data_IF_281389041641
#
_entry.id   IF_281389041641
#
_cell.length_a   1.000
_cell.length_b   1.000
_cell.length_c   1.000
_cell.angle_alpha   90.00
_cell.angle_beta   90.00
_cell.angle_gamma   90.00
#
_symmetry.space_group_name_H-M   'P 1'
#
loop_
_entity.id
_entity.type
_entity.pdbx_description
1 polymer ?
#
# COMPACT_ATOMS: atom_id res chain seq x y z
N UNK A 1 -10.52 15.39 -0.19
CA UNK A 1 -10.17 13.73 -0.54
C UNK A 1 -11.38 12.93 0.43
N UNK A 2 -11.19 13.23 2.30
CA UNK A 2 -11.72 12.68 3.35
C UNK A 2 -13.13 12.75 3.07
N UNK A 3 -13.77 13.25 2.29
CA UNK A 3 -15.39 13.23 2.01
C UNK A 3 -15.71 12.43 0.71
N UNK A 4 -14.68 12.05 0.05
CA UNK A 4 -15.07 11.03 -1.34
C UNK A 4 -13.90 9.93 -1.18
N UNK A 5 -12.89 9.83 -0.92
CA UNK A 5 -12.19 8.28 -1.07
C UNK A 5 -10.71 8.48 0.18
N UNK A 6 -11.50 8.28 1.48
CA UNK A 6 -11.03 8.05 2.23
C UNK A 6 -9.80 7.11 2.52
N UNK A 7 -9.89 6.27 2.17
CA UNK A 7 -8.74 5.17 2.08
C UNK A 7 -7.41 5.59 1.26
N UNK A 8 -7.37 6.72 0.22
CA UNK A 8 -6.71 6.64 -0.66
C UNK A 8 -5.36 7.91 0.62
N UNK A 9 -6.18 8.49 1.74
CA UNK A 9 -5.55 9.47 2.00
C UNK A 9 -4.15 8.81 3.20
N UNK A 10 -3.97 7.94 3.70
CA UNK A 10 -3.18 6.98 4.16
C UNK A 10 -1.65 6.99 3.24
N UNK A 11 -1.75 6.15 2.21
CA UNK A 11 -0.91 6.26 0.98
C UNK A 11 -0.39 7.48 0.36
N UNK A 12 -1.04 8.47 0.28
CA UNK A 12 -0.55 9.78 -0.26
C UNK A 12 0.14 10.66 0.77
N UNK A 13 -0.39 10.41 2.39
CA UNK A 13 0.73 10.95 3.54
C UNK A 13 2.07 9.99 3.15
N UNK A 14 2.01 8.40 3.12
CA UNK A 14 3.50 8.08 3.20
C UNK A 14 4.50 8.09 2.20
N UNK A 15 3.64 8.64 0.76
CA UNK A 15 4.14 8.81 -0.11
C UNK A 15 4.70 10.45 -0.03
N UNK A 16 4.31 11.14 0.44
CA UNK A 16 4.47 12.81 0.73
C UNK A 16 5.49 12.83 1.54
N UNK A 17 5.24 11.92 3.13
CA UNK A 17 6.67 11.77 4.36
C UNK A 17 7.78 11.20 3.90
N UNK A 18 7.80 10.11 3.38
CA UNK A 18 9.07 9.35 2.87
C UNK A 18 9.62 9.04 1.51
N UNK A 19 8.61 9.73 0.57
CA UNK A 19 8.86 9.81 -0.88
C UNK A 19 8.73 8.71 -1.82
N UNK A 20 7.99 7.35 -1.53
CA UNK A 20 7.92 6.46 -2.19
C UNK A 20 6.94 6.34 -3.40
N UNK A 21 7.23 5.37 -4.02
CA UNK A 21 6.70 5.51 -5.35
C UNK A 21 5.13 5.02 -5.00
N UNK A 22 4.23 4.77 -5.40
CA UNK A 22 2.94 4.60 -5.43
C UNK A 22 2.52 3.10 -5.80
N UNK A 23 3.36 2.47 -6.55
CA UNK A 23 3.37 0.84 -6.30
C UNK A 23 4.13 0.32 -5.04
N UNK A 24 5.26 1.14 -5.08
CA UNK A 24 5.65 1.06 -3.23
C UNK A 24 5.37 1.32 -2.18
N UNK A 25 4.13 2.50 -2.68
CA UNK A 25 3.45 2.88 -1.22
C UNK A 25 2.19 1.84 -1.00
N UNK A 26 1.58 1.34 -2.09
CA UNK A 26 0.78 0.31 -1.95
C UNK A 26 1.05 -1.25 -1.72
N UNK A 27 2.69 -1.39 -2.07
CA UNK A 27 3.22 -3.17 -1.74
C UNK A 27 4.11 -2.83 -0.08
N UNK A 28 3.66 -1.89 0.69
CA UNK A 28 4.36 -1.53 2.21
C UNK A 28 3.12 -2.25 3.02
N UNK A 29 4.33 -3.57 3.78
CA UNK A 29 3.53 -3.80 5.41
C UNK A 29 3.90 -3.59 6.67
N UNK A 30 3.45 -3.94 7.44
CA UNK A 30 3.67 -3.44 9.22
C UNK A 30 5.21 -3.87 9.02
N UNK A 31 5.87 -5.22 8.70
CA UNK A 31 6.64 -6.09 9.08
C UNK A 31 7.81 -5.43 8.38
N UNK A 32 7.73 -4.27 7.27
CA UNK A 32 8.03 -3.12 6.61
C UNK A 32 8.55 -2.06 7.65
N UNK A 33 7.83 -1.61 8.72
CA UNK A 33 7.99 -0.41 9.50
C UNK A 33 8.60 -0.78 10.32
N UNK A 34 9.59 -0.07 11.02
CA UNK A 34 10.04 -0.01 12.43
C UNK A 34 9.76 1.61 12.75
N UNK A 35 8.50 1.42 14.22
CA UNK A 35 8.22 2.26 14.58
C UNK A 35 9.33 3.45 15.75
N UNK A 36 10.12 2.40 16.05
CA UNK A 36 11.02 2.88 17.24
C UNK A 36 11.98 3.61 16.35
N UNK A 37 12.56 3.08 15.25
CA UNK A 37 13.72 3.49 14.65
C UNK A 37 13.50 4.43 13.60
N UNK A 38 12.13 4.80 13.47
CA UNK A 38 11.45 5.36 12.15
C UNK A 38 11.78 5.50 11.03
N UNK A 39 12.03 3.86 10.85
CA UNK A 39 12.19 4.01 9.57
C UNK A 39 11.52 2.79 8.88
N UNK A 40 11.29 2.70 7.55
CA UNK A 40 10.57 1.64 6.89
C UNK A 40 12.07 1.07 5.17
N UNK A 41 11.30 -0.61 5.25
CA UNK A 41 12.55 -1.01 3.78
C UNK A 41 11.37 -1.21 3.14
N UNK A 42 11.67 -1.15 1.78
CA UNK A 42 11.05 -0.75 0.73
C UNK A 42 11.87 -2.16 -0.03
N UNK A 43 10.90 -3.27 0.14
CA UNK A 43 11.39 -4.49 -0.82
C UNK A 43 10.55 -4.51 -2.18
N UNK A 44 8.90 -4.51 -2.18
CA UNK A 44 8.20 -4.77 -2.91
C UNK A 44 7.83 -3.75 -3.75
N UNK A 45 6.41 -4.16 -4.86
CA UNK A 45 5.99 -2.59 -5.49
C UNK A 45 4.70 -3.68 -5.85
N UNK A 46 3.37 -3.13 -5.83
CA UNK A 46 2.27 -3.58 -6.72
C UNK A 46 2.36 -2.89 -7.81
N UNK A 47 1.77 -3.37 -9.09
CA UNK A 47 1.81 -3.18 -10.21
C UNK A 47 0.54 -3.90 -11.51
N UNK A 48 -0.01 -3.25 -12.09
CA UNK A 48 -1.31 -3.85 -13.34
C UNK A 48 -0.25 -4.34 -13.95
N UNK A 49 0.05 -5.37 -14.00
CA UNK A 49 0.11 -6.57 -15.60
C UNK A 49 -0.53 -6.19 -16.33
N UNK A 50 -0.56 -5.70 -17.93
CA UNK A 50 -1.68 -5.71 -18.72
C UNK A 50 -1.44 -6.98 -19.38
N UNK A 51 -0.65 -7.85 -19.20
CA UNK A 51 -0.56 -9.34 -20.80
C UNK A 51 -1.80 -9.93 -19.35
N UNK A 52 -1.30 -9.99 -18.59
CA UNK A 52 -2.10 -11.20 -17.49
C UNK A 52 -3.31 -10.57 -16.56
N UNK A 53 -3.69 -9.24 -17.09
CA UNK A 53 -4.83 -8.74 -17.04
C UNK A 53 -5.29 -8.26 -15.50
N UNK A 54 -4.34 -8.49 -14.06
CA UNK A 54 -4.01 -8.76 -13.15
C UNK A 54 -3.11 -7.47 -12.66
N UNK A 55 -3.00 -7.52 -11.09
CA UNK A 55 -2.29 -6.76 -10.23
C UNK A 55 -1.33 -7.87 -9.79
N UNK A 56 0.29 -7.43 -10.19
CA UNK A 56 1.16 -8.15 -9.39
C UNK A 56 1.60 -7.23 -8.26
N UNK A 57 1.97 -8.43 -7.50
CA UNK A 57 3.26 -8.20 -6.25
C UNK A 57 4.35 -8.66 -6.59
N UNK A 58 5.39 -7.48 -6.65
CA UNK A 58 7.50 -8.17 -7.29
C UNK A 58 8.09 -7.00 -6.66
N UNK A 59 9.47 -6.78 -6.76
CA UNK A 59 10.25 -6.14 -6.41
C UNK A 59 10.28 -5.21 -6.70
N UNK A 60 10.84 -4.29 -6.19
CA UNK A 60 10.80 -2.75 -6.84
C UNK A 60 11.38 -2.78 -8.47
N UNK A 61 11.24 -1.77 -8.72
CA UNK A 61 11.20 -1.21 -10.46
C UNK A 61 13.23 -1.58 -10.55
N UNK A 62 13.81 -1.49 -9.57
CA UNK A 62 15.56 -1.56 -9.60
C UNK A 62 16.11 -3.03 -8.95
N UNK A 63 14.76 -3.62 -8.34
CA UNK A 63 15.48 -4.57 -7.48
C UNK A 63 16.10 -4.35 -6.38
N UNK A 64 16.27 -3.24 -5.81
CA UNK A 64 17.34 -2.83 -4.71
C UNK A 64 16.32 -2.35 -3.34
N UNK A 65 16.82 -3.34 -2.69
CA UNK A 65 15.86 -3.22 -1.46
C UNK A 65 17.01 -1.72 -0.45
N UNK A 66 15.69 -1.18 -0.30
CA UNK A 66 16.58 0.21 0.80
C UNK A 66 15.47 0.49 1.62
N UNK A 67 16.31 1.21 2.79
CA UNK A 67 16.06 1.92 4.16
C UNK A 67 15.07 3.42 3.78
N UNK A 68 14.42 3.56 4.48
CA UNK A 68 13.87 5.15 4.03
C UNK A 68 13.59 5.42 5.67
N UNK A 69 13.76 6.36 5.83
CA UNK A 69 13.92 7.11 7.22
C UNK A 69 12.79 8.27 7.44
N UNK A 70 11.77 8.55 8.24
CA UNK A 70 11.12 9.44 8.56
C UNK A 70 10.81 10.06 9.53
N UNK A 71 10.03 11.09 10.00
CA UNK A 71 9.85 11.56 11.00
C UNK A 71 8.60 11.47 11.98
N UNK A 72 8.46 11.95 13.15
CA UNK A 72 7.38 11.93 13.88
C UNK A 72 6.17 12.12 13.54
N UNK A 73 5.55 13.20 12.70
CA UNK A 73 4.61 13.49 12.37
C UNK A 73 4.22 11.91 11.75
N UNK A 74 4.89 11.08 10.45
CA UNK A 74 4.54 10.16 9.77
C UNK A 74 4.67 8.73 11.37
N UNK A 75 5.57 8.75 11.80
CA UNK A 75 4.93 7.96 13.17
C UNK A 75 3.80 7.71 13.37
N UNK A 76 3.04 9.04 14.05
CA UNK A 76 1.95 9.27 14.81
C UNK A 76 0.81 8.83 13.34
N UNK A 77 0.96 9.09 12.77
CA UNK A 77 0.20 8.60 11.38
C UNK A 77 -0.21 7.07 11.33
N UNK A 78 1.25 6.66 11.27
CA UNK A 78 0.95 5.55 11.15
C UNK A 78 0.29 4.58 12.83
N UNK A 79 0.93 4.96 13.64
CA UNK A 79 0.19 4.57 15.07
C UNK A 79 -1.77 4.45 14.20
N UNK A 80 -2.15 5.62 14.82
CA UNK A 80 -3.13 5.90 14.09
C UNK A 80 -3.78 4.55 12.77
N UNK A 81 -2.82 4.82 11.95
CA UNK A 81 -3.77 3.74 10.97
C UNK A 81 -3.85 2.29 11.15
N UNK A 82 -2.43 2.02 12.24
CA UNK A 82 -3.04 0.71 12.84
C UNK A 82 -3.97 0.32 13.52
N UNK A 83 -4.29 1.49 14.46
CA UNK A 83 -5.12 1.14 15.29
C UNK A 83 -6.69 0.89 14.65
N UNK A 84 -6.64 1.78 13.32
CA UNK A 84 -8.08 1.98 13.00
C UNK A 84 -8.15 0.55 11.71
N UNK A 85 -7.26 0.42 11.43
CA UNK A 85 -7.27 -1.01 10.90
C UNK A 85 -7.46 -2.61 11.42
N UNK A 86 -7.22 -2.15 13.03
CA UNK A 86 -7.43 -3.31 13.96
C UNK A 86 -9.11 -3.42 14.12
N UNK A 87 -9.32 -1.36 14.50
CA UNK A 87 -10.63 -1.46 14.87
C UNK A 87 -11.86 -2.16 13.51
N UNK A 88 -11.08 -1.49 12.48
CA UNK A 88 -11.71 -2.09 10.94
C UNK A 88 -12.16 -3.72 10.96
N UNK A 89 -10.91 -4.09 11.38
CA UNK A 89 -11.04 -5.99 11.29
C UNK A 89 -11.96 -6.42 12.20
N UNK A 90 -12.09 -5.53 13.43
CA UNK A 90 -13.12 -5.68 14.46
C UNK A 90 -15.07 -5.63 14.13
N UNK A 91 -14.86 -4.48 13.39
CA UNK A 91 -16.29 -3.99 13.10
C UNK A 91 -16.79 -5.09 12.01
N UNK A 92 -15.61 -5.27 10.31
CA UNK A 92 -16.66 -6.14 9.66
C UNK A 92 -16.36 -7.81 10.16
N UNK A 93 -15.61 -7.66 10.82
CA UNK A 93 -15.64 -9.58 11.30
C UNK A 93 -15.31 -10.64 10.44
N UNK A 94 -16.42 -11.29 10.36
CA UNK A 94 -16.54 -12.57 8.99
C UNK A 94 -16.10 -11.88 7.65
N UNK A 95 -16.39 -10.39 7.53
CA UNK A 95 -16.68 -9.92 6.32
C UNK A 95 -15.21 -9.10 5.99
N UNK A 96 -14.25 -8.98 6.62
CA UNK A 96 -13.56 -8.62 6.45
C UNK A 96 -12.29 -9.39 5.83
N UNK A 97 -11.74 -8.89 4.61
CA UNK A 97 -10.72 -9.63 3.53
C UNK A 97 -9.46 -9.91 4.51
N UNK A 98 -8.52 -11.14 4.48
CA UNK A 98 -7.56 -11.48 4.98
C UNK A 98 -6.67 -11.33 3.72
N UNK A 99 -5.34 -10.33 4.02
CA UNK A 99 -4.65 -11.24 2.66
C UNK A 99 -3.45 -12.22 2.96
N UNK A 100 -3.24 -13.08 1.74
CA UNK A 100 -2.56 -13.91 1.88
C UNK A 100 -1.26 -14.26 0.38
N UNK A 101 -0.32 -14.65 0.52
CA UNK A 101 1.09 -14.57 -0.72
C UNK A 101 1.57 -16.11 -0.16
N UNK A 102 2.47 -16.36 -1.24
CA UNK A 102 3.23 -17.24 -1.87
C UNK A 102 4.39 -16.90 -2.47
N UNK A 103 5.45 -16.90 -2.02
CA UNK A 103 6.62 -16.64 -3.17
C UNK A 103 6.49 -17.55 -4.00
N UNK A 104 6.66 -17.10 -5.18
CA UNK A 104 6.86 -17.65 -6.53
C UNK A 104 8.24 -17.44 -7.36
N UNK A 105 9.49 -18.31 -7.74
CA UNK A 105 10.80 -17.92 -7.72
C UNK A 105 10.45 -18.21 -9.58
N UNK A 106 10.52 -16.76 -10.66
CA UNK A 106 10.69 -16.71 -11.86
C UNK A 106 11.95 -16.62 -12.28
N UNK A 107 13.25 -17.46 -12.80
CA UNK A 107 13.96 -16.66 -12.86
C UNK A 107 14.80 -16.11 -11.63
N UNK A 108 15.26 -15.18 -12.00
CA UNK A 108 16.10 -14.24 -10.64
C UNK A 108 15.44 -13.43 -10.02
N UNK A 109 14.14 -13.71 -10.16
CA UNK A 109 13.46 -12.74 -9.52
C UNK A 109 11.98 -13.83 -8.26
N UNK A 110 11.48 -12.76 -7.55
CA UNK A 110 10.87 -13.47 -6.54
C UNK A 110 9.62 -12.74 -6.73
N UNK A 111 8.33 -13.21 -7.16
CA UNK A 111 7.24 -12.62 -7.36
C UNK A 111 6.38 -13.27 -5.83
N UNK A 112 5.12 -12.08 -5.76
CA UNK A 112 4.19 -12.84 -4.56
C UNK A 112 2.70 -13.34 -5.43
N UNK A 113 2.42 -14.23 -5.47
CA UNK A 113 1.67 -14.94 -5.98
C UNK A 113 0.37 -14.36 -4.68
N UNK A 114 -0.29 -13.62 -4.67
CA UNK A 114 -1.27 -12.66 -4.08
C UNK A 114 -3.21 -13.05 -3.56
N UNK A 115 -3.53 -13.13 -3.04
CA UNK A 115 -4.93 -13.82 -2.31
C UNK A 115 -5.36 -13.17 -1.39
N UNK A 116 -6.66 -12.57 -1.76
CA UNK A 116 -7.65 -12.40 -0.95
C UNK A 116 -8.50 -13.42 -0.72
N UNK A 117 -9.21 -13.27 0.73
CA UNK A 117 -9.98 -14.10 0.84
C UNK A 117 -10.97 -13.45 2.52
N UNK A 118 -12.56 -13.02 2.22
CA UNK A 118 -13.54 -12.61 3.10
C UNK A 118 -13.95 -14.07 3.76
N UNK A 119 -14.22 -13.65 5.34
CA UNK A 119 -14.89 -14.96 5.59
C UNK A 119 -14.23 -15.77 6.55
N UNK A 120 -14.43 -16.75 6.57
CA UNK A 120 -14.16 -18.36 6.73
C UNK A 120 -13.65 -19.04 5.64
N UNK A 121 -13.26 -18.81 4.69
CA UNK A 121 -12.43 -19.44 3.32
C UNK A 121 -11.23 -20.26 3.67
N UNK A 122 -11.24 -21.46 3.07
CA UNK A 122 -10.07 -21.80 3.79
C UNK A 122 -8.89 -21.19 2.73
N UNK A 123 -8.05 -20.79 3.45
CA UNK A 123 -6.53 -20.73 3.15
C UNK A 123 -5.96 -22.04 2.56
N UNK A 124 -5.36 -21.78 0.86
CA UNK A 124 -4.55 -22.74 0.94
C UNK A 124 -3.31 -23.24 1.61
N UNK A 125 -3.02 -24.53 1.87
CA UNK A 125 -1.57 -24.66 3.39
C UNK A 125 -0.53 -23.94 2.55
N UNK A 126 -0.05 -23.53 1.27
CA UNK A 126 1.08 -23.47 1.11
C UNK A 126 1.42 -21.29 1.22
N UNK A 127 0.15 -20.81 1.74
CA UNK A 127 -0.08 -19.45 1.71
C UNK A 127 0.02 -18.85 2.73
N UNK A 128 0.90 -17.99 3.29
CA UNK A 128 1.25 -16.85 4.31
C UNK A 128 0.19 -15.79 4.04
N UNK A 129 0.27 -14.90 5.51
CA UNK A 129 -0.59 -14.04 5.97
C UNK A 129 0.25 -13.11 5.69
N UNK A 130 -0.09 -11.62 5.18
CA UNK A 130 0.68 -10.94 4.88
C UNK A 130 -0.48 -9.52 5.43
N UNK A 131 0.41 -8.33 6.39
CA UNK A 131 -0.10 -7.42 6.48
C UNK A 131 0.00 -6.25 5.77
N UNK A 132 -0.86 -5.19 4.70
CA UNK A 132 -0.44 -4.33 4.58
C UNK A 132 -0.97 -2.86 4.70
N UNK A 133 -0.04 -2.04 4.78
CA UNK A 133 -0.11 -0.83 5.57
C UNK A 133 -1.76 -0.22 4.59
N UNK A 134 -1.47 -0.19 3.56
CA UNK A 134 -2.54 0.52 2.93
C UNK A 134 -3.86 -0.46 2.45
N UNK A 135 -4.61 0.04 3.21
CA UNK A 135 -6.02 -1.32 2.96
C UNK A 135 -6.99 -0.31 2.81
N UNK A 136 -8.35 -0.80 2.59
CA UNK A 136 -9.52 -0.13 2.50
C UNK A 136 -10.23 -0.79 3.74
N UNK A 137 -11.77 0.19 4.47
CA UNK A 137 -11.89 -0.56 5.63
C UNK A 137 -12.29 -1.83 5.64
N UNK A 138 -12.74 -2.43 4.40
CA UNK A 138 -13.10 -4.12 4.47
C UNK A 138 -11.93 -4.94 4.41
N UNK A 139 -10.43 -4.44 4.68
CA UNK A 139 -9.27 -5.12 4.35
C UNK A 139 -8.96 -5.25 3.60
N UNK A 140 -9.45 -5.14 2.42
CA UNK A 140 -9.10 -5.25 0.34
C UNK A 140 -7.99 -3.86 0.28
N UNK A 141 -6.91 -5.10 -0.62
CA UNK A 141 -5.73 -3.35 -1.10
C UNK A 141 -6.52 -2.61 -1.57
N UNK A 142 -5.78 -0.91 -1.02
CA UNK A 142 -5.46 -0.09 -1.94
C UNK A 142 -4.66 0.25 -3.13
N UNK A 143 -5.31 -0.29 -4.72
CA UNK A 143 -4.69 -0.36 -5.56
C UNK A 143 -3.72 1.16 -6.72
N UNK A 144 -2.65 1.01 -6.94
CA UNK A 144 -2.23 1.93 -7.61
C UNK A 144 -3.47 2.88 -8.47
N UNK A 145 -3.72 2.26 -9.12
CA UNK A 145 -4.89 2.29 -10.12
C UNK A 145 -6.22 3.10 -9.18
N UNK A 146 -6.73 3.33 -8.51
CA UNK A 146 -7.19 3.67 -7.81
C UNK A 146 -6.69 5.08 -7.20
N UNK A 147 -5.38 4.71 -6.69
CA UNK A 147 -4.76 5.94 -6.38
C UNK A 147 -4.69 7.21 -7.46
N UNK A 148 -4.16 6.87 -8.60
CA UNK A 148 -3.82 7.62 -10.04
C UNK A 148 -5.14 8.19 -9.72
N UNK A 149 -6.30 7.76 -9.97
CA UNK A 149 -7.80 7.88 -10.35
C UNK A 149 -7.86 9.29 -9.54
N UNK A 150 -7.84 8.89 -7.85
CA UNK A 150 -8.02 10.03 -6.93
C UNK A 150 -7.28 11.12 -7.23
N UNK A 151 -5.69 11.42 -7.62
CA UNK A 151 -4.93 12.09 -7.75
C UNK A 151 -5.67 13.56 -9.28
N UNK A 152 -5.95 12.55 -9.97
CA UNK A 152 -6.47 12.96 -11.45
C UNK A 152 -7.54 13.62 -10.88
N UNK A 153 -8.69 13.42 -10.23
CA UNK A 153 -10.03 13.79 -9.88
C UNK A 153 -9.62 15.33 -8.63
N UNK A 154 -8.64 14.63 -8.16
CA UNK A 154 -8.09 16.21 -7.35
C UNK A 154 -7.20 17.82 -8.21
N UNK A 155 -6.41 16.70 -9.04
CA UNK A 155 -5.86 17.89 -9.95
C UNK A 155 -7.04 18.21 -10.98
N UNK A 156 -8.31 17.84 -11.34
CA UNK A 156 -9.52 18.45 -12.41
C UNK A 156 -10.26 19.92 -11.06
N UNK A 157 -10.19 19.78 -10.13
CA UNK A 157 -11.30 20.31 -8.69
C UNK A 157 -10.30 20.85 -7.85
N UNK A 158 -8.72 21.37 -8.03
CA UNK A 158 -7.83 22.35 -7.18
C UNK A 158 -8.01 23.42 -7.86
N UNK A 159 -7.97 24.66 -8.01
CA UNK A 159 -6.97 25.39 -8.69
C UNK A 159 -5.47 25.74 -8.20
N UNK A 160 -4.71 25.61 -8.87
CA UNK A 160 -3.06 25.37 -8.67
C UNK A 160 -2.68 23.56 -8.80
N UNK A 161 -3.67 22.94 -9.02
CA UNK A 161 -3.26 21.48 -9.25
C UNK A 161 -3.44 20.98 -10.43
N UNK A 162 -3.41 21.71 -11.24
CA UNK A 162 -4.45 21.21 -13.04
C UNK A 162 -3.31 20.35 -12.84
N UNK A 163 -1.78 19.49 -12.63
CA UNK A 163 -0.95 18.88 -13.45
C UNK A 163 -0.84 17.82 -12.16
N UNK A 164 -1.47 17.69 -10.89
CA UNK A 164 -1.13 17.16 -10.13
C UNK A 164 -1.43 15.67 -10.20
N UNK A 165 -0.10 15.10 -10.01
CA UNK A 165 -0.40 13.27 -10.33
C UNK A 165 0.32 12.79 -8.57
N UNK A 166 0.51 11.51 -8.27
CA UNK A 166 1.03 10.79 -7.28
C UNK A 166 2.94 11.16 -7.16
N UNK A 167 3.04 11.28 -8.59
CA UNK A 167 4.47 11.31 -8.54
C UNK A 167 5.25 12.68 -7.75
N UNK A 168 4.89 13.49 -7.70
CA UNK A 168 5.11 14.57 -7.52
C UNK A 168 5.55 14.54 -5.78
N UNK A 169 4.30 13.95 -5.41
CA UNK A 169 4.29 13.81 -4.08
C UNK A 169 5.86 13.32 -3.30
N UNK A 170 6.69 12.79 -4.23
CA UNK A 170 7.86 11.98 -3.98
C UNK A 170 8.84 13.60 -3.94
N UNK A 171 9.14 14.86 -5.00
CA UNK A 171 9.86 15.48 -5.18
C UNK A 171 9.71 16.34 -3.75
N UNK A 172 8.89 16.43 -2.78
CA UNK A 172 8.68 16.94 -1.82
C UNK A 172 9.76 16.44 -0.89
N UNK A 173 10.09 15.07 -0.90
CA UNK A 173 10.89 14.39 -0.12
C UNK A 173 12.54 14.81 -0.37
N UNK A 174 13.12 15.93 0.03
CA UNK A 174 14.43 15.92 -0.08
C UNK A 174 15.36 16.30 1.11
#
# INVERSE_FOLDING_TARGET
LEKKNPPAILPIQIAYYAGLRIGETCGLTWQDINLEEQCLTIKRSIRYDGIKHKNIIGPTKRKKVRIVDFGDTLTEILKAARKEQLKNRMQYGELYHRNYYKEVHVKNRVYYEYYHLAGTQEVPADYKEISFVCLRPDGSLELPSTLSIVCRSVSKKLEGFEDFHFHQLRHTYT
#
